data_IF_820105875169
#
_entry.id   IF_820105875169
#
_cell.length_a   1.000
_cell.length_b   1.000
_cell.length_c   1.000
_cell.angle_alpha   90.00
_cell.angle_beta   90.00
_cell.angle_gamma   90.00
#
_symmetry.space_group_name_H-M   'P 1'
#
loop_
_entity.id
_entity.type
_entity.pdbx_description
1 polymer ?
#
# COMPACT_ATOMS: atom_id res chain seq x y z
N UNK A 1 41.04 16.14 37.06
CA UNK A 1 41.21 14.93 36.35
C UNK A 1 40.64 13.66 35.62
N UNK A 2 39.78 13.99 34.87
CA UNK A 2 39.96 13.70 33.12
C UNK A 2 38.94 13.08 32.59
N UNK A 3 38.11 13.59 31.80
CA UNK A 3 37.34 12.99 30.79
C UNK A 3 35.99 12.62 30.52
N UNK A 4 35.26 13.22 30.66
CA UNK A 4 33.57 12.57 29.48
C UNK A 4 33.27 13.01 28.58
N UNK A 5 33.96 11.65 27.69
CA UNK A 5 33.91 11.68 26.33
C UNK A 5 32.25 12.11 25.57
N UNK A 6 32.65 12.71 24.38
CA UNK A 6 31.85 13.46 23.96
C UNK A 6 30.75 12.47 23.41
N UNK A 7 29.62 12.61 23.48
CA UNK A 7 28.46 12.21 22.74
C UNK A 7 28.69 12.38 21.48
N UNK A 8 28.50 11.87 20.07
CA UNK A 8 28.91 11.74 19.27
C UNK A 8 27.20 12.31 18.66
N UNK A 9 27.00 13.66 18.90
CA UNK A 9 26.42 14.57 18.05
C UNK A 9 26.16 13.51 15.80
N UNK A 10 25.43 12.47 15.82
CA UNK A 10 25.45 12.10 14.43
C UNK A 10 24.68 13.72 13.85
N UNK A 11 25.44 14.69 13.14
CA UNK A 11 25.13 15.54 12.46
C UNK A 11 24.25 15.02 11.15
N UNK A 12 23.24 14.82 10.83
CA UNK A 12 22.87 14.25 9.80
C UNK A 12 22.28 15.77 8.80
N UNK A 13 23.36 15.67 7.30
CA UNK A 13 23.04 16.78 6.79
C UNK A 13 21.89 17.69 6.05
N UNK A 14 21.51 18.47 5.78
CA UNK A 14 20.52 19.29 5.81
C UNK A 14 20.12 18.95 3.99
N UNK A 15 20.83 18.38 3.19
CA UNK A 15 21.06 17.86 1.95
C UNK A 15 19.82 17.03 1.80
N UNK A 16 19.22 16.08 2.74
CA UNK A 16 18.08 15.04 2.57
C UNK A 16 17.17 16.15 2.60
N UNK A 17 16.90 17.17 2.43
CA UNK A 17 15.25 17.93 3.00
C UNK A 17 14.79 18.29 1.29
N UNK A 18 15.81 18.43 0.41
CA UNK A 18 15.38 19.09 -0.68
C UNK A 18 14.99 18.30 -1.97
N UNK A 19 14.26 17.81 -2.06
CA UNK A 19 12.95 16.76 -2.85
C UNK A 19 11.54 17.25 -2.83
N UNK A 20 11.00 17.79 -3.74
CA UNK A 20 9.64 17.83 -3.67
C UNK A 20 9.29 16.74 -4.86
N UNK A 21 9.29 15.58 -4.02
CA UNK A 21 8.92 14.41 -5.12
C UNK A 21 7.60 14.21 -4.94
N UNK A 22 7.04 14.99 -5.70
CA UNK A 22 5.69 15.36 -6.59
C UNK A 22 5.51 13.85 -6.93
N UNK A 23 5.35 12.72 -6.38
CA UNK A 23 4.78 11.33 -6.22
C UNK A 23 3.62 12.03 -7.25
N UNK A 24 3.59 11.21 -8.76
CA UNK A 24 1.50 11.03 -8.78
C UNK A 24 1.07 10.39 -7.66
N UNK A 25 -0.40 11.25 -7.56
CA UNK A 25 -1.53 10.82 -6.64
C UNK A 25 -1.88 9.82 -7.28
N UNK A 26 -2.36 8.37 -6.59
CA UNK A 26 -2.84 7.12 -6.99
C UNK A 26 -4.12 7.39 -7.83
N UNK A 27 -4.36 7.42 -8.85
CA UNK A 27 -5.15 7.64 -9.39
C UNK A 27 -6.06 6.55 -9.32
N UNK A 28 -7.80 7.37 -8.79
CA UNK A 28 -8.71 6.18 -8.02
C UNK A 28 -9.51 5.25 -9.37
N UNK A 29 -8.79 4.71 -9.78
CA UNK A 29 -9.26 3.42 -10.64
C UNK A 29 -9.98 2.04 -9.19
N UNK A 30 -10.72 2.57 -7.94
CA UNK A 30 -11.41 1.67 -7.67
C UNK A 30 -12.44 0.19 -8.03
N UNK A 31 -13.04 1.19 -9.42
CA UNK A 31 -13.84 -0.03 -10.06
C UNK A 31 -13.47 -0.77 -10.52
N UNK A 32 -12.38 -0.28 -11.29
CA UNK A 32 -11.62 -1.54 -12.49
C UNK A 32 -10.61 -2.52 -11.27
N UNK A 33 -10.16 -2.03 -10.26
CA UNK A 33 -9.41 -2.99 -9.27
C UNK A 33 -10.73 -3.57 -8.73
N UNK A 34 -12.24 -3.30 -8.45
CA UNK A 34 -12.57 -4.18 -7.91
C UNK A 34 -13.44 -5.75 -9.14
N UNK A 35 -13.07 -5.06 -9.90
CA UNK A 35 -13.43 -6.34 -10.93
C UNK A 35 -12.73 -7.13 -11.10
N UNK A 36 -11.71 -6.86 -11.19
CA UNK A 36 -10.07 -7.20 -11.78
C UNK A 36 -9.82 -8.24 -10.51
N UNK A 37 -10.15 -7.86 -9.35
CA UNK A 37 -10.08 -8.59 -7.93
C UNK A 37 -11.08 -9.94 -8.12
N UNK A 38 -12.08 -9.73 -8.22
CA UNK A 38 -13.15 -10.56 -8.23
C UNK A 38 -12.55 -11.41 -9.84
N UNK A 39 -12.99 -11.45 -10.56
CA UNK A 39 -12.30 -11.89 -12.08
C UNK A 39 -10.82 -12.98 -11.82
N UNK A 40 -10.13 -12.36 -11.15
CA UNK A 40 -8.60 -12.99 -10.86
C UNK A 40 -8.85 -14.08 -10.27
N UNK A 41 -9.58 -13.34 -8.79
CA UNK A 41 -10.42 -14.83 -7.89
C UNK A 41 -10.82 -15.84 -8.15
N UNK A 42 -12.22 -15.52 -8.88
CA UNK A 42 -12.78 -16.45 -9.23
C UNK A 42 -12.32 -17.49 -10.89
N UNK A 43 -11.24 -16.69 -11.39
CA UNK A 43 -10.50 -17.56 -12.10
C UNK A 43 -9.59 -18.53 -11.06
N UNK A 44 -8.76 -18.24 -10.33
CA UNK A 44 -8.61 -18.90 -9.70
C UNK A 44 -9.37 -20.01 -8.83
N UNK A 45 -10.58 -19.80 -8.65
CA UNK A 45 -11.48 -20.39 -7.50
C UNK A 45 -11.46 -21.78 -9.02
N UNK A 46 -12.05 -21.12 -10.54
CA UNK A 46 -12.14 -21.99 -11.79
C UNK A 46 -10.97 -22.88 -11.86
N UNK A 47 -9.81 -22.30 -11.49
CA UNK A 47 -8.34 -23.45 -11.71
C UNK A 47 -8.68 -24.06 -10.84
N UNK A 48 -8.78 -23.87 -9.60
CA UNK A 48 -8.80 -24.60 -8.15
C UNK A 48 -9.31 -25.89 -8.86
N UNK A 49 -10.23 -26.03 -8.92
CA UNK A 49 -11.25 -27.04 -8.87
C UNK A 49 -11.10 -27.60 -10.61
N UNK A 50 -10.42 -27.06 -11.53
CA UNK A 50 -9.68 -28.19 -12.52
C UNK A 50 -8.51 -28.81 -12.42
N UNK A 51 -7.73 -28.28 -11.07
CA UNK A 51 -6.60 -29.05 -10.75
C UNK A 51 -6.95 -30.29 -9.73
N UNK A 52 -8.34 -29.71 -8.79
CA UNK A 52 -8.50 -30.75 -8.08
C UNK A 52 -9.43 -31.94 -9.04
N UNK A 53 -9.60 -32.14 -10.43
CA UNK A 53 -10.16 -32.98 -10.46
C UNK A 53 -9.14 -33.41 -11.81
N UNK A 54 -8.02 -32.62 -11.84
CA UNK A 54 -7.20 -33.43 -13.00
C UNK A 54 -6.39 -34.35 -11.84
N UNK A 55 -6.06 -33.89 -10.43
CA UNK A 55 -5.31 -34.54 -9.40
C UNK A 55 -6.30 -36.19 -9.51
N UNK A 56 -7.36 -36.18 -9.28
CA UNK A 56 -8.07 -36.88 -9.50
C UNK A 56 -8.16 -37.85 -10.57
N UNK A 57 -7.54 -37.63 -11.55
CA UNK A 57 -7.90 -38.26 -12.89
C UNK A 57 -9.29 -38.30 -13.70
N UNK A 58 -10.21 -37.45 -13.39
CA UNK A 58 -11.23 -37.20 -13.49
C UNK A 58 -11.01 -36.31 -14.84
N UNK A 59 -12.97 -36.29 -15.73
CA UNK A 59 -12.82 -35.54 -16.49
C UNK A 59 -12.64 -33.93 -16.37
N UNK A 60 -11.86 -32.69 -16.98
CA UNK A 60 -12.10 -31.34 -16.15
C UNK A 60 -12.90 -30.84 -15.79
N UNK A 61 -14.26 -31.00 -16.88
CA UNK A 61 -15.50 -30.24 -16.67
C UNK A 61 -16.36 -31.23 -16.12
N UNK A 62 -16.32 -32.23 -15.50
CA UNK A 62 -17.34 -33.04 -14.69
C UNK A 62 -17.39 -32.23 -13.83
N UNK A 63 -18.73 -31.92 -13.90
CA UNK A 63 -20.01 -31.56 -12.58
C UNK A 63 -19.89 -30.20 -12.84
N UNK A 64 -20.29 -29.34 -13.93
CA UNK A 64 -20.46 -27.65 -14.03
C UNK A 64 -20.85 -27.14 -12.75
N UNK A 65 -21.46 -27.90 -11.66
CA UNK A 65 -21.86 -27.25 -10.52
C UNK A 65 -21.11 -26.77 -10.07
N UNK A 66 -19.88 -27.83 -9.36
CA UNK A 66 -18.71 -27.62 -9.08
C UNK A 66 -17.71 -26.25 -8.95
N UNK A 67 -17.95 -26.08 -10.66
CA UNK A 67 -16.82 -24.84 -10.93
C UNK A 67 -18.46 -23.70 -10.65
N UNK A 68 -18.90 -23.73 -10.85
CA UNK A 68 -19.82 -22.57 -10.69
C UNK A 68 -19.63 -22.53 -8.90
N UNK A 69 -19.93 -23.14 -8.25
CA UNK A 69 -19.59 -22.98 -6.90
C UNK A 69 -18.42 -22.36 -6.30
N UNK A 70 -17.07 -23.09 -6.77
CA UNK A 70 -15.65 -22.71 -7.05
C UNK A 70 -15.51 -21.51 -7.26
N UNK A 71 -15.93 -21.12 -8.42
CA UNK A 71 -15.96 -19.43 -9.04
C UNK A 71 -16.70 -18.68 -8.01
N UNK A 72 -17.95 -18.94 -7.70
CA UNK A 72 -18.59 -18.15 -6.33
C UNK A 72 -17.76 -17.63 -5.70
N UNK A 73 -17.59 -18.79 -4.90
CA UNK A 73 -16.89 -19.17 -3.45
C UNK A 73 -15.41 -18.30 -3.57
N UNK A 74 -14.81 -18.09 -4.72
CA UNK A 74 -13.38 -17.62 -4.78
C UNK A 74 -13.79 -15.93 -5.28
N UNK A 75 -14.99 -15.90 -5.88
CA UNK A 75 -15.09 -14.62 -6.38
C UNK A 75 -15.53 -13.26 -5.28
N UNK A 76 -16.43 -14.25 -4.18
CA UNK A 76 -16.91 -13.58 -2.67
C UNK A 76 -15.73 -12.80 -1.84
N UNK A 77 -15.02 -14.14 -1.80
CA UNK A 77 -13.62 -13.82 -1.07
C UNK A 77 -12.78 -12.59 -1.69
N UNK A 78 -12.38 -12.70 -3.29
CA UNK A 78 -12.18 -11.59 -4.13
C UNK A 78 -12.53 -10.27 -3.47
N UNK A 79 -13.91 -10.18 -3.59
CA UNK A 79 -14.94 -8.81 -3.15
C UNK A 79 -14.01 -8.25 -1.80
N UNK A 80 -14.54 -9.46 -0.45
CA UNK A 80 -13.55 -9.37 0.19
C UNK A 80 -12.26 -8.42 0.59
N UNK A 81 -11.02 -9.21 -0.14
CA UNK A 81 -9.82 -8.76 -0.48
C UNK A 81 -10.06 -7.45 -0.14
N UNK A 82 -10.25 -7.02 -1.59
CA UNK A 82 -10.65 -5.40 -2.31
C UNK A 82 -11.39 -4.72 -0.94
N UNK A 83 -12.24 -4.79 0.02
CA UNK A 83 -12.84 -4.24 0.85
C UNK A 83 -11.74 -3.53 1.81
N UNK A 84 -10.78 -4.90 2.28
CA UNK A 84 -9.66 -4.86 3.27
C UNK A 84 -8.72 -3.91 2.60
N UNK A 85 -7.80 -4.06 1.46
CA UNK A 85 -7.28 -3.33 0.84
C UNK A 85 -7.55 -1.79 0.60
N UNK A 86 -8.09 -1.63 0.60
CA UNK A 86 -9.52 -0.24 0.53
C UNK A 86 -8.91 0.64 1.47
N UNK A 87 -9.30 -0.03 2.82
CA UNK A 87 -9.68 0.61 4.13
C UNK A 87 -8.16 0.71 4.63
N UNK A 88 -6.88 -0.22 4.19
CA UNK A 88 -5.80 -0.19 4.70
C UNK A 88 -5.16 0.97 3.39
N UNK A 89 -5.59 1.34 2.05
CA UNK A 89 -4.97 2.26 1.51
C UNK A 89 -5.36 3.79 1.91
N UNK A 90 -7.03 3.49 2.62
CA UNK A 90 -7.21 4.81 3.21
C UNK A 90 -6.66 5.61 4.58
N UNK A 91 -5.90 4.00 5.19
CA UNK A 91 -5.67 4.73 6.65
C UNK A 91 -4.15 4.63 6.13
N UNK A 92 -3.33 4.43 5.15
CA UNK A 92 -1.97 4.58 4.51
C UNK A 92 -1.78 6.25 4.18
N UNK A 93 -3.30 6.54 3.29
CA UNK A 93 -3.52 8.16 2.29
C UNK A 93 -3.40 9.15 3.95
N UNK A 94 -4.34 8.61 4.85
CA UNK A 94 -4.34 9.62 5.99
C UNK A 94 -3.31 9.63 6.62
N UNK A 95 -2.37 8.81 7.28
CA UNK A 95 -0.53 8.93 7.70
C UNK A 95 0.23 9.63 6.76
N UNK A 96 -0.24 9.62 5.28
CA UNK A 96 1.03 9.86 4.26
C UNK A 96 0.59 11.65 4.27
N UNK A 97 -1.18 11.86 4.54
CA UNK A 97 -0.82 13.53 4.88
C UNK A 97 -0.55 14.07 6.29
N UNK A 98 -0.52 13.22 7.30
CA UNK A 98 -0.01 14.01 8.54
C UNK A 98 0.87 13.82 8.50
N UNK A 99 2.09 12.61 8.14
CA UNK A 99 3.32 13.37 7.95
C UNK A 99 3.87 14.51 6.91
N UNK A 100 3.07 14.90 6.03
CA UNK A 100 3.52 15.92 5.01
C UNK A 100 3.24 16.61 5.72
N UNK A 101 2.11 17.37 6.27
CA UNK A 101 1.48 18.22 7.31
C UNK A 101 2.92 18.66 8.10
N UNK A 102 3.26 17.59 9.04
CA UNK A 102 4.01 17.45 9.83
C UNK A 102 5.79 18.20 8.93
N UNK A 103 5.80 17.94 8.14
CA UNK A 103 7.23 18.01 7.52
C UNK A 103 7.10 20.03 6.92
N UNK A 104 6.06 20.23 6.81
CA UNK A 104 5.91 21.58 6.07
C UNK A 104 5.66 22.04 7.31
N UNK A 105 4.73 21.75 8.60
CA UNK A 105 5.27 22.99 10.02
C UNK A 105 6.96 23.00 10.20
N UNK A 106 7.41 21.87 10.45
CA UNK A 106 8.70 22.05 10.57
C UNK A 106 10.22 22.93 9.50
N UNK A 107 9.70 22.48 8.08
CA UNK A 107 9.85 23.42 6.96
C UNK A 107 10.05 24.99 7.20
N UNK A 108 8.64 25.31 7.85
CA UNK A 108 8.13 26.74 7.97
C UNK A 108 8.79 27.22 8.81
N UNK A 109 9.13 26.59 10.39
CA UNK A 109 10.32 26.84 11.62
C UNK A 109 11.21 27.28 11.21
N UNK A 110 12.08 25.99 10.47
CA UNK A 110 13.53 25.81 9.75
C UNK A 110 13.92 27.31 8.89
N UNK A 111 12.67 27.10 7.80
CA UNK A 111 12.89 28.28 7.38
C UNK A 111 12.62 29.96 8.03
N UNK A 112 12.18 30.23 8.97
CA UNK A 112 11.77 31.64 9.95
C UNK A 112 13.37 31.53 10.64
N UNK A 113 13.92 30.20 11.35
CA UNK A 113 15.15 30.47 12.08
C UNK A 113 16.09 30.64 11.32
N UNK A 114 16.31 30.09 9.70
CA UNK A 114 17.91 30.98 9.44
C UNK A 114 17.30 32.22 8.91
N UNK A 115 16.26 32.67 8.83
CA UNK A 115 15.74 33.88 8.29
C UNK A 115 16.70 35.13 9.35
N UNK A 116 16.17 34.40 10.69
CA UNK A 116 17.24 35.05 11.84
C UNK A 116 18.77 35.33 11.72
N UNK A 117 19.09 34.17 11.84
CA UNK A 117 20.30 33.37 11.73
C UNK A 117 21.31 34.01 10.67
N UNK A 118 20.59 34.96 9.77
CA UNK A 118 21.07 35.66 8.32
C UNK A 118 20.79 37.03 8.50
N UNK A 119 20.49 37.78 9.48
CA UNK A 119 19.89 39.15 10.23
C UNK A 119 20.87 39.74 11.09
N UNK A 120 21.78 39.27 11.51
CA UNK A 120 22.70 39.59 13.03
C UNK A 120 24.12 39.35 11.73
#
# INVERSE_FOLDING_TARGET
>A
MRRRRFGKLRFVPAQFYLAPLRLPLPSAHHTMSLLTSILGFSAFGFGARCLQLGIQKRPIFEGFHGHAYAVIAFGMLGAGAYHVDNKQTELLAKKKKAMLEQREKENREWAARNGEAHAV
#
